data_IF_613214630196
#
_entry.id   IF_613214630196
#
_cell.length_a   1.000
_cell.length_b   1.000
_cell.length_c   1.000
_cell.angle_alpha   90.00
_cell.angle_beta   90.00
_cell.angle_gamma   90.00
#
_symmetry.space_group_name_H-M   'P 1'
#
loop_
_entity.id
_entity.type
_entity.pdbx_description
1 polymer ?
#
# COMPACT_ATOMS: atom_id res chain seq x y z
N UNK A 1 -7.37 18.58 -6.56
CA UNK A 1 -6.35 17.86 -5.97
C UNK A 1 -6.55 16.72 -7.17
N UNK A 2 -5.07 16.36 -8.11
CA UNK A 2 -5.40 14.83 -8.78
C UNK A 2 -4.47 13.91 -8.39
N UNK A 3 -4.95 12.66 -8.92
CA UNK A 3 -5.08 11.64 -8.13
C UNK A 3 -4.54 10.72 -8.99
N UNK A 4 -3.47 9.69 -9.11
CA UNK A 4 -3.24 8.64 -9.49
C UNK A 4 -3.34 7.27 -9.10
N UNK A 5 -4.71 6.28 -8.90
CA UNK A 5 -4.13 5.00 -8.04
C UNK A 5 -3.51 4.19 -9.05
N UNK A 6 -2.06 3.65 -8.25
CA UNK A 6 -1.68 2.06 -8.73
C UNK A 6 -2.08 1.33 -8.07
N UNK A 7 -2.34 0.32 -9.02
CA UNK A 7 -2.71 -1.18 -8.29
C UNK A 7 -1.51 -2.30 -8.68
N UNK A 8 -1.52 -2.84 -7.64
CA UNK A 8 -0.28 -3.84 -7.86
C UNK A 8 -0.80 -5.61 -7.31
N UNK A 9 -0.66 -6.31 -8.23
CA UNK A 9 -0.81 -7.84 -8.31
C UNK A 9 -0.90 -8.04 -9.71
N UNK A 10 -0.04 -8.78 -9.70
CA UNK A 10 -0.20 -10.31 -11.46
C UNK A 10 -1.16 -10.65 -11.81
N UNK A 11 -2.05 -10.99 -10.65
CA UNK A 11 -3.39 -11.66 -11.25
C UNK A 11 -4.57 -10.41 -11.67
N UNK A 12 -3.93 -9.86 -11.52
CA UNK A 12 -5.15 -8.42 -11.87
C UNK A 12 -4.49 -8.18 -13.53
N UNK A 13 -3.29 -8.36 -13.55
CA UNK A 13 -2.59 -8.29 -15.24
C UNK A 13 -3.06 -9.53 -16.15
N UNK A 14 -3.12 -11.02 -15.15
CA UNK A 14 -3.31 -11.44 -16.01
C UNK A 14 -5.36 -12.23 -16.45
N UNK A 15 -5.60 -10.82 -15.74
CA UNK A 15 -7.45 -10.59 -16.13
C UNK A 15 -8.18 -11.95 -14.81
N UNK A 16 -7.27 -12.81 -14.12
CA UNK A 16 -7.80 -13.56 -13.00
C UNK A 16 -8.91 -13.03 -12.48
N UNK A 17 -9.05 -11.77 -11.99
CA UNK A 17 -9.62 -11.19 -11.38
C UNK A 17 -9.96 -9.31 -11.14
N UNK A 18 -10.89 -9.31 -11.57
CA UNK A 18 -11.54 -7.83 -11.33
C UNK A 18 -10.68 -6.69 -10.26
N UNK A 19 -10.37 -5.56 -10.53
CA UNK A 19 -10.10 -4.26 -10.10
C UNK A 19 -11.11 -3.17 -9.44
N UNK A 20 -11.67 -4.35 -8.66
CA UNK A 20 -12.91 -3.69 -7.43
C UNK A 20 -12.34 -2.61 -6.45
N UNK A 21 -11.22 -2.30 -6.01
CA UNK A 21 -10.69 -1.45 -5.12
C UNK A 21 -10.44 -0.15 -6.04
N UNK A 22 -10.17 -0.34 -7.01
CA UNK A 22 -10.03 0.58 -7.59
C UNK A 22 -11.04 1.33 -8.06
N UNK A 23 -12.29 0.65 -8.29
CA UNK A 23 -13.75 0.89 -8.25
C UNK A 23 -14.22 2.01 -7.24
N UNK A 24 -13.92 1.10 -5.80
CA UNK A 24 -14.30 1.42 -4.83
C UNK A 24 -13.44 2.62 -4.50
N UNK A 25 -12.30 3.17 -4.64
CA UNK A 25 -11.86 4.45 -4.39
C UNK A 25 -11.74 5.19 -5.38
N UNK A 26 -12.01 5.11 -6.93
CA UNK A 26 -12.46 6.42 -7.90
C UNK A 26 -13.95 6.71 -7.08
N UNK A 27 -14.45 6.11 -7.26
CA UNK A 27 -15.88 6.52 -6.45
C UNK A 27 -16.14 7.41 -5.20
N UNK A 28 -15.09 6.75 -4.35
CA UNK A 28 -15.50 7.58 -3.28
C UNK A 28 -14.22 8.76 -3.06
N UNK A 29 -13.03 8.34 -4.27
CA UNK A 29 -12.33 10.19 -4.40
C UNK A 29 -13.06 10.97 -4.90
N UNK A 30 -13.94 10.44 -6.29
CA UNK A 30 -14.47 11.52 -7.14
C UNK A 30 -15.53 12.36 -6.00
N UNK A 31 -16.70 11.76 -5.28
CA UNK A 31 -17.67 11.48 -4.68
C UNK A 31 -16.67 12.81 -3.18
N UNK A 32 -16.17 12.83 -2.88
CA UNK A 32 -14.88 13.75 -2.01
C UNK A 32 -14.69 14.78 -2.44
N UNK A 33 -14.93 14.86 -3.82
CA UNK A 33 -14.09 16.10 -4.71
C UNK A 33 -12.57 16.01 -5.76
N UNK A 34 -12.25 14.93 -5.29
CA UNK A 34 -10.85 14.83 -5.36
C UNK A 34 -11.00 14.40 -7.56
N UNK A 35 -9.85 14.41 -7.97
CA UNK A 35 -10.11 14.25 -9.22
C UNK A 35 -8.99 12.97 -9.74
N UNK A 36 -9.47 12.14 -10.00
CA UNK A 36 -8.88 10.87 -10.08
C UNK A 36 -8.60 10.60 -11.81
N UNK A 37 -7.46 11.46 -12.05
CA UNK A 37 -6.90 11.43 -13.33
C UNK A 37 -6.75 10.21 -14.30
N UNK A 38 -5.68 9.13 -13.49
CA UNK A 38 -4.83 8.15 -13.73
C UNK A 38 -5.20 7.18 -12.93
N UNK A 39 -4.89 6.10 -13.66
CA UNK A 39 -4.94 4.52 -12.91
C UNK A 39 -3.83 3.98 -13.82
N UNK A 40 -3.19 3.16 -12.90
CA UNK A 40 -2.26 1.75 -13.39
C UNK A 40 -1.92 1.06 -12.62
N UNK A 41 -2.18 -0.51 -13.09
CA UNK A 41 -1.61 -1.75 -12.60
C UNK A 41 -0.68 -2.30 -13.17
N UNK A 42 0.00 -2.73 -12.21
CA UNK A 42 1.35 -3.30 -12.20
C UNK A 42 1.80 -4.58 -11.12
N UNK A 43 2.32 -5.47 -12.06
CA UNK A 43 2.44 -7.10 -11.50
C UNK A 43 3.36 -6.60 -10.17
N UNK A 44 3.54 -7.81 -9.68
CA UNK A 44 4.50 -7.81 -8.14
C UNK A 44 5.64 -8.11 -8.81
N UNK A 45 6.25 -6.74 -9.42
CA UNK A 45 7.74 -6.37 -9.41
C UNK A 45 8.39 -5.18 -9.46
N UNK A 46 9.57 -4.93 -8.28
CA UNK A 46 10.31 -4.00 -7.81
C UNK A 46 10.34 -2.84 -8.86
N UNK A 47 10.90 -3.10 -10.01
CA UNK A 47 11.66 -2.42 -10.87
C UNK A 47 10.11 -1.64 -11.62
N UNK A 48 9.28 -2.36 -11.86
CA UNK A 48 7.86 -1.46 -12.46
C UNK A 48 7.34 -1.02 -11.85
N UNK A 49 6.95 -1.20 -10.18
CA UNK A 49 6.17 -0.21 -9.52
C UNK A 49 7.52 1.01 -8.81
N UNK A 50 9.00 0.97 -9.19
CA UNK A 50 9.18 1.87 -8.48
C UNK A 50 9.15 3.28 -10.33
N UNK A 51 9.11 2.51 -11.55
CA UNK A 51 9.08 3.48 -12.73
C UNK A 51 7.74 4.04 -12.78
N UNK A 52 6.50 3.10 -11.98
CA UNK A 52 5.37 3.41 -12.24
C UNK A 52 4.81 4.61 -11.12
N UNK A 53 5.45 4.59 -9.57
CA UNK A 53 5.69 5.84 -9.15
C UNK A 53 6.46 6.96 -9.31
N UNK A 54 7.24 6.99 -10.42
CA UNK A 54 8.37 7.96 -10.89
C UNK A 54 7.63 8.75 -12.14
N UNK A 55 6.66 8.04 -12.37
CA UNK A 55 5.68 9.00 -13.54
C UNK A 55 4.70 9.50 -12.80
N UNK A 56 4.13 8.69 -11.95
CA UNK A 56 2.84 9.19 -10.98
C UNK A 56 3.15 10.24 -10.47
N UNK A 57 4.14 10.67 -10.11
CA UNK A 57 4.81 11.56 -9.31
C UNK A 57 5.44 13.08 -9.76
N UNK A 58 4.86 12.55 -11.29
CA UNK A 58 5.14 13.28 -11.95
C UNK A 58 3.99 14.51 -12.55
N UNK A 59 2.49 13.72 -12.35
CA UNK A 59 1.42 14.19 -12.40
C UNK A 59 -0.03 14.01 -11.63
N UNK A 60 0.68 13.61 -11.04
CA UNK A 60 -0.53 13.44 -9.80
C UNK A 60 -0.10 13.98 -8.16
N UNK A 61 -0.45 14.92 -7.65
CA UNK A 61 -0.28 15.36 -6.35
C UNK A 61 -0.69 13.91 -5.22
N UNK A 62 -1.60 13.22 -5.31
CA UNK A 62 -1.75 12.29 -4.54
C UNK A 62 -1.83 10.91 -5.43
N UNK A 63 -0.75 10.30 -4.85
CA UNK A 63 -0.58 8.79 -5.45
C UNK A 63 -1.03 7.58 -4.18
N UNK A 64 -2.31 7.14 -4.75
CA UNK A 64 -2.57 5.91 -3.52
C UNK A 64 -2.25 4.83 -4.52
N UNK A 65 -1.33 3.69 -3.48
CA UNK A 65 -1.36 2.09 -3.79
C UNK A 65 -2.44 1.64 -3.10
N UNK A 66 -2.44 0.79 -3.89
CA UNK A 66 -3.48 -0.61 -3.43
C UNK A 66 -2.82 -1.87 -3.69
N UNK A 67 -2.63 -3.06 -2.91
CA UNK A 67 -2.05 -4.42 -3.32
C UNK A 67 -0.73 -4.17 -2.40
N UNK A 68 -0.36 -5.84 -2.45
CA UNK A 68 1.13 -6.01 -2.20
C UNK A 68 1.52 -5.81 -0.67
N UNK A 69 0.73 -5.54 0.03
CA UNK A 69 0.73 -5.68 1.23
C UNK A 69 1.03 -6.67 2.20
N UNK A 70 0.48 -7.70 2.14
CA UNK A 70 0.34 -8.89 2.41
C UNK A 70 1.72 -9.50 2.81
N UNK A 71 2.28 -10.76 3.65
CA UNK A 71 3.32 -10.85 4.17
C UNK A 71 4.22 -11.95 3.42
N UNK A 72 3.75 -12.20 1.61
CA UNK A 72 4.33 -12.78 1.03
C UNK A 72 5.75 -12.65 0.47
N UNK A 73 6.71 -12.99 -0.36
CA UNK A 73 7.84 -12.60 -0.77
C UNK A 73 7.20 -11.50 -2.39
N UNK A 74 5.71 -11.66 -3.17
CA UNK A 74 5.33 -11.01 -4.06
C UNK A 74 4.65 -10.05 -3.42
N UNK A 75 4.58 -9.68 -2.17
CA UNK A 75 4.15 -8.39 -1.58
C UNK A 75 5.71 -7.68 -1.25
N UNK A 76 5.70 -6.65 -1.69
CA UNK A 76 6.68 -5.90 -2.69
C UNK A 76 6.80 -3.78 -2.17
N UNK A 77 5.05 -3.64 -1.71
CA UNK A 77 4.71 -2.45 -2.02
C UNK A 77 5.44 -1.78 -1.15
N UNK A 78 5.40 -1.94 0.65
CA UNK A 78 6.26 -1.17 1.23
C UNK A 78 7.60 -0.83 1.51
N UNK A 79 8.55 -2.02 1.20
CA UNK A 79 9.71 -2.25 0.53
C UNK A 79 9.99 -1.03 -0.75
N UNK A 80 9.23 -1.15 -2.04
CA UNK A 80 9.43 -0.07 -2.79
C UNK A 80 9.00 1.11 -2.91
N UNK A 81 8.36 1.45 -2.06
CA UNK A 81 7.77 3.07 -1.00
C UNK A 81 8.81 3.51 -0.56
N UNK A 82 9.02 2.86 0.31
CA UNK A 82 10.24 2.92 1.63
C UNK A 82 11.91 3.16 -0.29
N UNK A 83 12.16 2.63 -0.93
CA UNK A 83 13.26 2.78 -1.74
C UNK A 83 12.67 4.26 -2.59
N UNK A 84 11.76 4.17 -2.66
CA UNK A 84 11.41 5.23 -3.61
C UNK A 84 11.22 6.76 -3.05
N UNK A 85 11.18 6.54 -1.58
CA UNK A 85 11.64 7.65 -0.79
C UNK A 85 12.88 7.80 0.37
N UNK A 86 13.60 7.02 -0.22
CA UNK A 86 14.91 7.00 0.05
C UNK A 86 14.94 6.42 1.83
N UNK A 87 14.22 6.03 2.40
CA UNK A 87 13.49 5.81 3.50
C UNK A 87 13.68 4.80 3.90
N UNK A 88 14.39 4.21 5.10
CA UNK A 88 14.65 2.88 5.52
C UNK A 88 12.67 1.91 6.28
N UNK A 89 12.72 0.96 5.88
CA UNK A 89 11.35 0.58 6.60
C UNK A 89 12.24 0.14 8.01
N UNK A 90 10.62 0.46 8.85
CA UNK A 90 11.06 0.81 10.45
C UNK A 90 9.48 -0.35 10.89
N UNK A 91 9.81 -0.76 12.17
CA UNK A 91 9.10 -1.36 12.70
C UNK A 91 8.00 -1.02 13.12
N UNK A 92 7.08 -0.76 13.03
CA UNK A 92 5.84 -0.39 14.13
C UNK A 92 5.53 -1.49 15.09
N UNK A 93 5.70 -1.15 16.36
CA UNK A 93 5.78 -1.91 17.52
C UNK A 93 4.05 -2.11 17.69
N UNK A 94 3.83 -0.58 18.00
CA UNK A 94 2.28 -0.91 18.06
C UNK A 94 1.37 -1.67 17.12
N UNK A 95 1.74 -1.31 15.98
CA UNK A 95 1.43 -2.41 15.10
C UNK A 95 0.78 -3.40 14.96
N UNK A 96 2.04 -4.05 15.85
CA UNK A 96 2.72 -5.31 15.72
C UNK A 96 1.69 -6.14 17.13
N UNK A 97 1.80 -5.15 18.24
CA UNK A 97 1.00 -5.96 19.20
C UNK A 97 -0.64 -5.85 18.80
N UNK A 98 -1.24 -4.73 17.82
CA UNK A 98 -2.59 -4.77 17.28
C UNK A 98 -2.75 -6.24 16.38
N UNK A 99 -1.44 -6.55 15.72
CA UNK A 99 -1.56 -8.04 15.05
C UNK A 99 -1.43 -9.22 15.51
N UNK A 100 -0.99 -9.25 16.70
CA UNK A 100 -0.62 -10.19 17.70
C UNK A 100 -2.15 -10.60 18.33
N UNK A 101 -2.75 -8.90 18.99
CA UNK A 101 -3.83 -9.32 19.51
C UNK A 101 -5.45 -10.13 18.62
N UNK A 102 -4.94 -9.27 16.92
CA UNK A 102 -6.23 -9.99 16.33
C UNK A 102 -5.91 -11.33 15.90
N UNK A 103 -4.87 -12.21 16.04
CA UNK A 103 -4.42 -13.33 15.47
C UNK A 103 -4.99 -14.07 16.89
N UNK A 104 -4.55 -14.10 17.92
CA UNK A 104 -5.19 -13.91 19.53
C UNK A 104 -6.54 -14.54 19.83
N UNK A 105 -7.06 -13.38 19.08
CA UNK A 105 -8.80 -13.05 19.53
C UNK A 105 -9.65 -14.29 18.03
N UNK A 106 -8.57 -14.94 17.48
CA UNK A 106 -9.56 -15.62 16.19
C UNK A 106 -8.57 -17.13 16.66
N UNK A 107 -7.91 -17.73 17.47
CA UNK A 107 -7.59 -18.57 18.30
C UNK A 107 -6.12 -18.80 16.92
N UNK A 108 -5.78 -18.18 16.17
CA UNK A 108 -4.70 -18.04 15.23
C UNK A 108 -3.37 -17.90 16.00
N UNK A 109 -2.73 -18.49 15.40
CA UNK A 109 -1.02 -18.06 16.14
C UNK A 109 -0.22 -17.17 14.44
N UNK A 110 0.48 -16.10 15.17
CA UNK A 110 0.84 -15.49 14.19
C UNK A 110 1.97 -16.08 13.79
N UNK A 111 2.11 -16.15 12.40
CA UNK A 111 3.73 -16.33 11.26
C UNK A 111 4.97 -15.62 12.11
N UNK A 112 5.85 -16.12 11.47
CA UNK A 112 7.12 -15.02 11.12
C UNK A 112 6.49 -14.11 10.28
N UNK A 113 6.52 -14.27 9.39
CA UNK A 113 5.90 -13.80 7.91
C UNK A 113 5.41 -12.46 8.42
N UNK A 114 4.19 -12.50 8.86
CA UNK A 114 3.48 -11.62 9.05
C UNK A 114 4.32 -10.36 9.68
N UNK A 115 5.23 -10.61 10.54
CA UNK A 115 6.04 -9.40 10.85
C UNK A 115 6.11 -8.29 9.92
N UNK A 116 6.94 -9.05 9.01
CA UNK A 116 6.79 -8.12 7.55
C UNK A 116 5.92 -6.77 7.63
N UNK A 117 4.35 -7.02 7.92
CA UNK A 117 3.24 -6.19 7.61
C UNK A 117 3.37 -5.04 8.76
N UNK A 118 3.96 -5.16 9.47
CA UNK A 118 4.20 -4.04 10.84
C UNK A 118 5.16 -3.15 10.69
N UNK A 119 6.04 -3.41 9.09
CA UNK A 119 6.96 -2.24 8.84
C UNK A 119 6.13 -1.22 7.94
N UNK A 120 6.96 -0.22 8.13
CA UNK A 120 6.29 1.10 7.23
C UNK A 120 7.81 1.60 6.88
N UNK A 121 7.89 2.75 5.97
CA UNK A 121 8.97 3.40 5.73
C UNK A 121 8.92 4.73 7.33
N UNK A 122 10.15 5.05 6.85
CA UNK A 122 10.49 6.19 8.06
C UNK A 122 9.71 7.54 8.01
N UNK A 123 9.07 7.71 9.55
CA UNK A 123 7.98 9.05 9.26
C UNK A 123 6.60 9.02 8.84
N UNK A 124 6.49 7.95 8.13
CA UNK A 124 5.14 7.35 7.91
C UNK A 124 4.13 7.78 8.58
N UNK A 125 2.92 7.89 8.56
CA UNK A 125 1.46 8.62 9.63
C UNK A 125 0.37 7.46 9.32
N UNK A 126 0.31 6.27 10.40
CA UNK A 126 -0.44 5.25 10.20
C UNK A 126 -1.55 5.90 10.60
N UNK A 127 -2.46 4.74 9.70
CA UNK A 127 -4.07 5.13 10.25
C UNK A 127 -4.44 3.59 10.64
N UNK A 128 -5.41 3.80 11.57
CA UNK A 128 -5.94 3.25 12.38
C UNK A 128 -6.84 1.92 11.34
N UNK A 129 -6.78 0.39 11.28
CA UNK A 129 -7.70 -0.48 10.66
C UNK A 129 -8.07 -1.35 11.63
N UNK A 130 -9.46 -1.59 11.61
CA UNK A 130 -10.07 -2.10 12.63
C UNK A 130 -10.63 -3.81 12.19
N UNK A 131 -10.67 -4.13 10.98
CA UNK A 131 -11.30 -4.59 10.17
C UNK A 131 -10.11 -5.59 9.71
N UNK A 132 -8.93 -5.33 9.82
CA UNK A 132 -7.84 -6.44 9.29
C UNK A 132 -6.56 -6.57 10.06
N UNK A 133 -5.89 -6.68 9.12
CA UNK A 133 -4.24 -6.84 9.75
C UNK A 133 -3.30 -6.01 8.88
N UNK A 134 -3.71 -5.75 7.43
CA UNK A 134 -3.22 -4.97 6.48
C UNK A 134 -2.81 -3.51 7.02
N UNK A 135 -1.96 -2.92 7.33
CA UNK A 135 -1.59 -1.66 7.72
C UNK A 135 -1.48 -0.59 6.90
N UNK A 136 -2.67 0.53 7.21
CA UNK A 136 -2.44 1.79 6.37
C UNK A 136 -1.76 3.07 6.96
N UNK A 137 -1.08 3.07 5.90
CA UNK A 137 0.01 4.93 5.86
C UNK A 137 -0.03 5.61 4.93
N UNK A 138 0.17 7.03 5.19
CA UNK A 138 0.58 8.07 4.06
C UNK A 138 1.78 8.30 4.26
N UNK A 139 3.05 8.99 3.70
CA UNK A 139 4.01 9.25 3.28
C UNK A 139 4.23 10.74 2.45
N UNK A 140 4.98 11.50 3.25
CA UNK A 140 5.07 12.54 2.72
C UNK A 140 6.45 12.32 1.86
N UNK A 141 6.19 12.26 0.24
CA UNK A 141 7.48 12.63 -0.71
C UNK A 141 7.67 13.93 -1.11
N UNK A 142 7.38 15.14 -0.51
CA UNK A 142 7.96 16.62 -0.95
C UNK A 142 8.12 17.49 0.16
N UNK A 143 8.74 16.57 1.16
CA UNK A 143 10.09 17.55 1.81
C UNK A 143 11.59 17.19 1.10
N UNK A 144 12.13 17.78 0.47
CA UNK A 144 13.66 18.14 -0.18
C UNK A 144 13.68 20.07 -0.01
#
# INVERSE_FOLDING_TARGET
>A
MDVEIISTGTELLLGDILNTSFQLLSRTLNDAGFSVLYQSTVGDNQKRLLAALSIAQTRAQIIILTGGLGPTRGDITAQTVADFLGRPLVLSEEWLKKMEAYFASRGLVMSPNNRKQAYVPEGAVIFNNDVGTCLLYTSDAADE
#
